data_IF_435461079395
#
_entry.id   IF_435461079395
#
_cell.length_a   1.000
_cell.length_b   1.000
_cell.length_c   1.000
_cell.angle_alpha   90.00
_cell.angle_beta   90.00
_cell.angle_gamma   90.00
#
_symmetry.space_group_name_H-M   'P 1'
#
loop_
_entity.id
_entity.type
_entity.pdbx_description
1 polymer ?
#
# COMPACT_ATOMS: atom_id res chain seq x y z
N UNK A 1 31.36 43.59 31.40
CA UNK A 1 29.92 42.64 31.37
C UNK A 1 29.77 42.39 33.24
N UNK A 2 28.96 42.92 33.47
CA UNK A 2 28.55 42.64 34.99
C UNK A 2 28.00 40.78 35.10
N UNK A 3 28.39 39.97 35.84
CA UNK A 3 27.87 39.00 36.65
C UNK A 3 26.20 38.52 35.68
N UNK A 4 25.00 39.81 35.73
CA UNK A 4 23.91 39.75 35.61
C UNK A 4 23.47 39.41 33.76
N UNK A 5 24.73 40.03 33.41
CA UNK A 5 24.15 39.89 31.86
C UNK A 5 24.98 38.88 30.90
N UNK A 6 26.19 37.98 32.03
CA UNK A 6 27.09 36.93 31.41
C UNK A 6 25.45 35.68 31.98
N UNK A 7 24.74 35.69 32.88
CA UNK A 7 23.75 34.90 33.17
C UNK A 7 22.28 35.04 32.17
N UNK A 8 22.57 36.48 31.61
CA UNK A 8 21.01 36.62 30.97
C UNK A 8 21.39 36.09 29.66
N UNK A 9 22.80 35.77 29.33
CA UNK A 9 22.95 35.96 27.71
C UNK A 9 23.52 34.13 27.83
N UNK A 10 23.79 33.64 28.71
CA UNK A 10 24.41 32.00 29.10
C UNK A 10 22.61 31.77 28.93
N UNK A 11 21.36 32.02 29.26
CA UNK A 11 19.98 32.18 29.24
C UNK A 11 19.33 32.30 27.87
N UNK A 12 19.50 33.12 27.50
CA UNK A 12 19.27 33.27 26.21
C UNK A 12 19.73 31.94 25.14
N UNK A 13 21.11 32.27 25.09
CA UNK A 13 21.80 30.78 24.56
C UNK A 13 21.36 29.70 24.50
N UNK A 14 21.03 29.18 25.95
CA UNK A 14 20.34 28.14 25.91
C UNK A 14 19.30 27.88 25.35
N UNK A 15 17.96 28.68 25.49
CA UNK A 15 16.60 29.02 25.09
C UNK A 15 16.70 28.69 23.53
N UNK A 16 18.07 29.22 22.48
CA UNK A 16 18.29 29.26 21.28
C UNK A 16 18.77 27.75 21.27
N UNK A 17 19.46 26.92 21.67
CA UNK A 17 20.23 25.88 21.53
C UNK A 17 18.83 25.21 21.66
N UNK A 18 18.03 25.24 22.11
CA UNK A 18 16.63 23.87 22.93
C UNK A 18 15.82 24.31 21.47
N UNK A 19 15.53 25.94 21.24
CA UNK A 19 15.06 25.73 19.99
C UNK A 19 15.07 25.33 18.84
N UNK A 20 16.51 25.39 18.68
CA UNK A 20 16.98 24.79 17.19
C UNK A 20 17.18 22.97 17.75
N UNK A 21 17.18 23.00 18.60
CA UNK A 21 17.41 21.35 18.57
C UNK A 21 15.60 20.34 18.52
N UNK A 22 14.53 21.14 18.85
CA UNK A 22 13.15 20.93 19.10
C UNK A 22 13.01 21.26 16.90
N UNK A 23 13.51 22.26 16.31
CA UNK A 23 13.34 22.46 15.22
C UNK A 23 13.88 20.95 14.28
N UNK A 24 15.27 21.21 14.77
CA UNK A 24 16.09 19.89 13.92
C UNK A 24 15.32 18.47 14.11
N UNK A 25 14.80 18.31 15.31
CA UNK A 25 13.90 16.89 15.44
C UNK A 25 12.58 16.95 14.86
N UNK A 26 12.05 17.89 14.85
CA UNK A 26 10.74 18.03 14.45
C UNK A 26 11.04 18.03 12.47
N UNK A 27 11.75 18.61 11.95
CA UNK A 27 12.16 18.17 10.63
C UNK A 27 12.52 16.84 10.00
N UNK A 28 13.15 16.25 11.04
CA UNK A 28 14.16 15.14 10.80
C UNK A 28 12.71 14.02 10.70
N UNK A 29 11.87 14.09 11.99
CA UNK A 29 10.65 13.57 11.58
C UNK A 29 9.82 13.66 10.81
N UNK A 30 9.57 14.90 9.84
CA UNK A 30 9.21 15.45 8.88
C UNK A 30 9.52 14.04 7.46
N UNK A 31 10.80 13.01 7.54
CA UNK A 31 11.26 12.38 6.63
C UNK A 31 10.25 10.89 6.45
N UNK A 32 9.85 10.98 7.39
CA UNK A 32 9.07 9.11 8.00
C UNK A 32 7.56 9.22 7.73
N UNK A 33 6.84 10.42 8.06
CA UNK A 33 5.63 10.49 8.07
C UNK A 33 4.82 11.13 7.11
N UNK A 34 4.63 9.94 5.64
CA UNK A 34 3.67 9.59 4.58
C UNK A 34 2.36 9.81 5.47
N UNK A 35 1.18 10.64 5.84
CA UNK A 35 0.15 10.35 5.99
C UNK A 35 -0.89 9.44 5.46
N UNK A 36 -0.69 8.23 5.90
CA UNK A 36 -0.98 7.21 5.40
C UNK A 36 -1.76 6.30 6.54
N UNK A 37 -3.07 5.93 6.85
CA UNK A 37 -3.51 4.64 7.65
C UNK A 37 -2.59 4.25 8.27
N UNK A 38 -3.20 4.93 9.74
CA UNK A 38 -2.80 4.10 10.86
C UNK A 38 -3.75 3.16 12.10
N UNK A 39 -3.28 1.90 11.18
CA UNK A 39 -3.90 1.03 11.72
C UNK A 39 -3.47 -0.53 11.07
N UNK A 40 -2.73 -0.52 9.79
CA UNK A 40 -1.98 -1.38 9.20
C UNK A 40 -0.33 -0.92 9.27
N UNK A 41 0.57 -1.75 9.75
CA UNK A 41 2.21 -1.19 9.47
C UNK A 41 2.36 -0.98 7.70
N UNK A 42 3.32 -0.93 7.91
CA UNK A 42 4.14 -0.87 6.44
C UNK A 42 3.67 -2.44 5.67
N UNK A 43 2.40 -2.73 4.53
CA UNK A 43 2.77 -4.27 3.96
C UNK A 43 4.17 -4.41 3.60
N UNK A 44 4.96 -3.67 3.08
CA UNK A 44 6.79 -4.21 2.67
C UNK A 44 7.08 -4.57 4.40
N UNK A 45 7.10 -3.88 5.21
CA UNK A 45 7.66 -4.13 6.88
C UNK A 45 6.94 -5.44 7.39
N UNK A 46 5.33 -5.82 7.15
CA UNK A 46 4.79 -6.96 7.54
C UNK A 46 4.95 -8.48 6.88
N UNK A 47 5.74 -8.04 5.46
CA UNK A 47 5.44 -9.28 4.85
C UNK A 47 7.23 -9.35 4.69
N UNK A 48 8.04 -8.76 5.29
CA UNK A 48 9.55 -8.75 5.22
C UNK A 48 9.81 -9.04 6.73
N UNK A 49 8.85 -9.20 7.75
CA UNK A 49 8.98 -9.92 9.18
C UNK A 49 8.35 -11.58 9.00
N UNK A 50 7.37 -11.40 8.09
CA UNK A 50 6.83 -12.70 8.09
C UNK A 50 7.59 -14.15 6.97
N UNK A 51 8.18 -13.37 6.18
CA UNK A 51 9.01 -14.16 5.21
C UNK A 51 10.37 -14.49 5.91
N UNK A 52 11.17 -13.58 6.97
CA UNK A 52 12.43 -12.98 7.51
C UNK A 52 13.24 -12.90 6.00
N UNK A 53 12.95 -11.22 5.32
CA UNK A 53 13.87 -11.22 4.54
C UNK A 53 15.20 -10.36 4.92
N UNK A 54 16.26 -10.74 4.51
CA UNK A 54 17.24 -10.27 4.55
C UNK A 54 16.75 -8.27 3.97
N UNK A 55 18.11 -7.17 4.72
CA UNK A 55 17.82 -6.15 3.95
C UNK A 55 18.02 -6.05 2.60
N UNK A 56 18.80 -6.70 1.79
CA UNK A 56 19.55 -6.88 0.56
C UNK A 56 18.33 -7.59 0.07
N UNK A 57 17.70 -8.72 0.17
CA UNK A 57 15.82 -8.77 -0.34
C UNK A 57 15.03 -7.79 -0.34
N UNK A 58 14.91 -7.12 0.90
CA UNK A 58 14.00 -5.77 1.19
C UNK A 58 14.01 -4.90 0.33
N UNK A 59 15.34 -4.63 -0.09
CA UNK A 59 15.71 -3.35 -1.21
C UNK A 59 15.30 -3.92 -2.40
N UNK A 60 15.79 -5.10 -2.73
CA UNK A 60 15.49 -5.63 -4.23
C UNK A 60 13.76 -5.75 -4.18
N UNK A 61 12.99 -6.17 -2.93
CA UNK A 61 11.79 -6.19 -3.04
C UNK A 61 11.03 -5.26 -3.42
N UNK A 62 11.49 -3.98 -2.48
CA UNK A 62 10.78 -2.53 -2.97
C UNK A 62 11.00 -2.41 -4.05
N UNK A 63 11.99 -2.27 -5.01
CA UNK A 63 12.44 -1.97 -6.32
C UNK A 63 11.14 -2.86 -6.82
N UNK A 64 11.13 -4.07 -7.33
CA UNK A 64 10.15 -4.55 -7.80
C UNK A 64 8.53 -4.43 -7.60
N UNK A 65 8.60 -4.35 -6.41
CA UNK A 65 7.08 -3.54 -6.49
C UNK A 65 6.19 -1.96 -6.70
N UNK A 66 7.69 -0.71 -6.28
CA UNK A 66 7.90 -0.17 -7.59
C UNK A 66 7.79 -0.14 -8.72
N UNK A 67 8.38 -0.83 -9.73
CA UNK A 67 8.38 -1.20 -10.92
C UNK A 67 7.09 -1.82 -11.10
N UNK A 68 6.61 -2.81 -10.68
CA UNK A 68 5.13 -3.43 -10.86
C UNK A 68 3.61 -2.54 -10.79
N UNK A 69 4.08 -1.54 -9.66
CA UNK A 69 3.09 -0.62 -9.78
C UNK A 69 3.36 0.34 -10.74
N UNK A 70 4.15 0.59 -11.05
CA UNK A 70 4.45 1.83 -12.25
C UNK A 70 3.92 1.07 -13.60
N UNK A 71 4.20 -0.33 -13.41
CA UNK A 71 3.98 -0.94 -14.72
C UNK A 71 2.41 -1.26 -14.53
N UNK A 72 1.53 -1.41 -14.28
CA UNK A 72 0.21 -1.43 -13.58
C UNK A 72 -0.75 -0.06 -13.91
N UNK A 73 -0.25 0.86 -13.33
CA UNK A 73 -1.06 2.38 -13.55
C UNK A 73 -1.57 2.47 -14.23
N UNK A 74 -0.86 2.65 -15.52
CA UNK A 74 -1.50 2.81 -16.97
C UNK A 74 -3.10 1.95 -17.12
N UNK A 75 -2.93 0.84 -16.64
CA UNK A 75 -4.07 -0.58 -16.57
C UNK A 75 -5.34 0.26 -16.18
N UNK A 76 -5.07 0.75 -14.42
CA UNK A 76 -5.80 0.79 -13.62
C UNK A 76 -6.62 2.35 -14.30
N UNK A 77 -5.69 3.50 -15.17
CA UNK A 77 -6.54 4.32 -15.41
C UNK A 77 -7.22 4.02 -16.54
N UNK A 78 -6.84 2.80 -17.53
CA UNK A 78 -7.73 2.67 -18.29
C UNK A 78 -9.15 2.10 -18.03
N UNK A 79 -8.71 1.34 -17.59
CA UNK A 79 -10.48 0.93 -16.71
C UNK A 79 -10.85 2.26 -16.21
N UNK A 80 -10.71 2.82 -15.17
CA UNK A 80 -11.23 4.20 -14.90
C UNK A 80 -11.83 4.45 -15.85
N UNK A 81 -10.87 5.23 -17.12
CA UNK A 81 -11.67 5.71 -18.49
C UNK A 81 -12.62 5.16 -18.62
N UNK A 82 -12.70 3.19 -19.07
CA UNK A 82 -13.54 2.88 -19.86
C UNK A 82 -14.89 2.65 -18.54
N UNK A 83 -15.05 2.36 -18.09
CA UNK A 83 -16.21 2.73 -16.51
C UNK A 83 -17.09 4.11 -16.70
N UNK A 84 -15.87 5.10 -17.11
CA UNK A 84 -16.65 6.46 -16.93
C UNK A 84 -17.50 6.88 -18.18
N UNK A 85 -16.59 6.23 -19.79
CA UNK A 85 -17.37 6.30 -20.65
C UNK A 85 -18.02 5.67 -20.88
N UNK A 86 -18.31 4.16 -20.15
CA UNK A 86 -19.18 3.54 -20.29
C UNK A 86 -20.99 4.34 -19.43
N UNK A 87 -20.34 4.82 -18.46
CA UNK A 87 -21.39 5.44 -17.78
C UNK A 87 -22.06 7.04 -18.28
N UNK A 88 -21.00 7.58 -19.42
CA UNK A 88 -21.18 8.71 -20.30
C UNK A 88 -22.02 8.11 -21.32
N UNK A 89 -21.86 7.26 -21.62
CA UNK A 89 -23.09 6.65 -22.99
C UNK A 89 -23.85 6.43 -22.43
N UNK A 90 -24.30 5.29 -21.69
CA UNK A 90 -25.58 5.06 -20.97
C UNK A 90 -26.31 6.43 -20.39
N UNK A 91 -26.03 7.37 -20.51
CA UNK A 91 -27.06 8.96 -20.20
C UNK A 91 -27.58 9.46 -22.00
N UNK A 92 -27.24 8.62 -23.45
CA UNK A 92 -27.57 8.86 -24.15
C UNK A 92 -28.77 7.77 -24.67
N UNK A 93 -29.79 9.01 -25.13
CA UNK A 93 -31.40 8.56 -25.44
C UNK A 93 -31.78 7.14 -26.47
N UNK A 94 -30.48 6.64 -27.06
CA UNK A 94 -30.48 5.68 -27.67
C UNK A 94 -29.23 4.64 -27.43
N UNK A 95 -28.35 4.49 -26.54
CA UNK A 95 -27.25 3.54 -26.60
C UNK A 95 -27.92 1.74 -26.80
N UNK A 96 -27.58 1.20 -27.85
CA UNK A 96 -27.54 -0.35 -28.32
C UNK A 96 -26.71 -0.98 -27.04
N UNK A 97 -27.31 -1.91 -26.79
CA UNK A 97 -26.97 -3.24 -25.67
C UNK A 97 -25.26 -3.29 -25.95
N UNK A 98 -25.16 -3.68 -27.72
CA UNK A 98 -24.07 -3.96 -28.13
C UNK A 98 -23.11 -2.85 -27.97
N UNK A 99 -23.22 -1.84 -27.95
CA UNK A 99 -22.18 -1.00 -27.25
C UNK A 99 -21.86 -1.25 -25.73
N UNK A 100 -22.85 -1.11 -24.89
CA UNK A 100 -22.49 -1.20 -23.53
C UNK A 100 -21.70 -2.44 -23.07
N UNK A 101 -21.70 -3.63 -23.96
CA UNK A 101 -20.83 -4.96 -23.92
C UNK A 101 -19.99 -4.66 -24.36
N UNK A 102 -19.60 -3.82 -25.64
CA UNK A 102 -18.08 -3.51 -25.94
C UNK A 102 -17.74 -2.83 -24.67
N UNK A 103 -17.87 -1.99 -24.01
CA UNK A 103 -17.17 -1.85 -22.67
C UNK A 103 -16.84 -2.76 -21.57
N UNK A 104 -17.35 -3.77 -21.37
CA UNK A 104 -17.61 -4.74 -20.38
C UNK A 104 -16.53 -5.73 -21.08
N UNK A 105 -15.98 -6.27 -22.41
CA UNK A 105 -15.38 -6.74 -23.05
C UNK A 105 -13.78 -5.77 -22.74
N UNK A 106 -13.71 -4.45 -22.69
CA UNK A 106 -12.43 -3.48 -22.69
C UNK A 106 -12.11 -3.84 -21.82
N UNK A 107 -12.87 -3.50 -20.90
CA UNK A 107 -12.61 -3.72 -19.00
C UNK A 107 -12.26 -4.97 -18.82
N UNK A 108 -12.62 -6.37 -19.20
CA UNK A 108 -11.75 -7.63 -19.06
C UNK A 108 -10.74 -7.76 -19.45
N UNK A 109 -10.46 -7.37 -20.94
CA UNK A 109 -9.30 -7.19 -21.17
C UNK A 109 -8.12 -6.84 -20.43
N UNK A 110 -8.57 -5.32 -20.16
CA UNK A 110 -7.30 -4.77 -19.15
C UNK A 110 -7.40 -5.60 -17.55
N UNK A 111 -8.05 -6.25 -17.02
CA UNK A 111 -8.09 -6.97 -16.10
C UNK A 111 -7.42 -7.91 -15.67
N UNK A 112 -7.55 -8.83 -17.50
CA UNK A 112 -6.95 -10.31 -17.20
C UNK A 112 -5.64 -9.57 -17.87
N UNK A 113 -4.79 -8.52 -18.31
CA UNK A 113 -3.26 -7.87 -18.08
C UNK A 113 -3.33 -7.72 -16.79
N UNK A 114 -3.90 -7.09 -15.49
CA UNK A 114 -3.32 -6.86 -15.21
C UNK A 114 -3.40 -8.39 -13.60
N UNK A 115 -4.14 -9.23 -14.11
CA UNK A 115 -4.06 -10.54 -13.29
C UNK A 115 -3.03 -11.26 -14.00
N UNK A 116 -2.58 -11.09 -15.01
CA UNK A 116 -1.16 -11.97 -15.65
C UNK A 116 0.18 -11.13 -14.98
N UNK A 117 0.00 -10.19 -14.98
CA UNK A 117 1.44 -9.59 -14.40
C UNK A 117 1.09 -9.59 -12.79
N UNK A 118 0.54 -9.94 -12.13
CA UNK A 118 -0.08 -10.13 -10.84
C UNK A 118 1.03 -11.69 -10.54
N UNK A 119 0.16 -12.62 -11.42
CA UNK A 119 0.96 -13.91 -11.62
C UNK A 119 2.64 -13.99 -12.01
N UNK A 120 3.09 -12.94 -12.36
CA UNK A 120 4.42 -12.43 -12.93
C UNK A 120 5.19 -12.22 -12.06
N UNK A 121 5.19 -11.25 -11.08
CA UNK A 121 5.28 -10.46 -9.97
C UNK A 121 5.51 -11.34 -9.13
N UNK A 122 3.85 -12.21 -8.88
CA UNK A 122 4.42 -13.09 -7.77
C UNK A 122 5.84 -14.29 -7.77
N UNK A 123 5.65 -14.54 -8.91
CA UNK A 123 6.54 -15.70 -9.70
C UNK A 123 7.80 -15.10 -9.06
N UNK A 124 8.14 -13.78 -9.61
CA UNK A 124 9.65 -13.44 -9.79
C UNK A 124 10.02 -12.85 -8.16
N UNK A 125 9.54 -12.43 -7.33
CA UNK A 125 9.28 -11.96 -6.31
C UNK A 125 9.50 -13.40 -5.52
N UNK A 126 9.27 -14.63 -5.63
CA UNK A 126 9.04 -15.53 -4.80
C UNK A 126 10.73 -16.19 -5.18
N UNK A 127 11.07 -16.17 -6.42
CA UNK A 127 12.76 -16.75 -6.86
C UNK A 127 13.61 -15.85 -6.41
N UNK A 128 13.35 -14.64 -5.60
CA UNK A 128 14.81 -13.85 -5.24
C UNK A 128 14.98 -14.81 -3.13
N UNK A 129 13.97 -15.46 -2.79
CA UNK A 129 13.95 -16.00 -1.24
C UNK A 129 14.20 -17.35 -1.86
N UNK A 130 15.16 -18.20 -0.24
CA UNK A 130 15.50 -19.50 -0.23
C UNK A 130 14.51 -20.36 -0.05
N UNK A 131 14.67 -21.76 -0.22
CA UNK A 131 13.50 -22.71 -0.04
C UNK A 131 12.91 -22.69 1.23
N UNK A 132 13.45 -22.14 2.21
CA UNK A 132 12.90 -21.96 3.62
C UNK A 132 11.94 -20.54 3.44
N UNK A 133 12.50 -19.67 2.78
CA UNK A 133 11.72 -18.35 2.80
C UNK A 133 10.43 -18.26 2.08
N UNK A 134 10.84 -19.28 0.66
CA UNK A 134 9.62 -19.79 -0.12
C UNK A 134 8.30 -19.99 0.30
N UNK A 135 8.64 -20.81 1.83
CA UNK A 135 7.14 -21.47 2.42
C UNK A 135 6.52 -20.57 2.83
N UNK A 136 7.06 -19.88 3.30
CA UNK A 136 6.79 -18.78 4.27
C UNK A 136 5.77 -17.54 3.21
N UNK A 137 6.51 -17.41 2.25
CA UNK A 137 5.98 -16.32 1.17
C UNK A 137 5.32 -16.87 0.81
N UNK A 138 4.96 -18.61 0.18
CA UNK A 138 3.58 -19.20 -0.06
C UNK A 138 2.40 -18.89 0.75
N UNK A 139 2.51 -19.37 1.99
CA UNK A 139 1.60 -19.05 3.20
C UNK A 139 1.40 -17.51 3.41
N UNK A 140 2.05 -16.69 3.05
CA UNK A 140 1.78 -15.00 3.06
C UNK A 140 0.51 -14.86 2.26
N UNK A 141 0.86 -15.51 1.13
CA UNK A 141 0.47 -14.73 -0.21
C UNK A 141 -0.76 -15.62 -0.37
N UNK A 142 -1.14 -16.90 0.37
CA UNK A 142 -2.02 -17.55 0.63
C UNK A 142 -3.45 -16.60 1.78
N UNK A 143 -2.92 -16.39 2.73
CA UNK A 143 -3.33 -15.99 3.97
C UNK A 143 -4.05 -14.50 3.19
N UNK A 144 -3.09 -13.70 2.14
CA UNK A 144 -3.33 -12.46 1.54
C UNK A 144 -4.69 -12.80 0.91
N UNK A 145 -4.76 -13.48 0.00
CA UNK A 145 -6.16 -14.10 -0.96
C UNK A 145 -7.02 -14.51 -0.90
N UNK A 146 -6.90 -15.29 0.38
CA UNK A 146 -8.04 -15.40 1.72
C UNK A 146 -9.09 -14.34 1.95
N UNK A 147 -8.24 -13.41 3.22
CA UNK A 147 -8.67 -12.38 3.18
C UNK A 147 -9.06 -11.37 2.26
N UNK A 148 -8.54 -11.34 0.91
CA UNK A 148 -9.78 -10.51 0.56
C UNK A 148 -11.05 -10.64 -0.41
N UNK A 149 -11.68 -12.01 0.44
CA UNK A 149 -12.73 -12.34 0.28
C UNK A 149 -13.47 -11.72 1.35
N UNK A 150 -14.04 -10.84 1.56
CA UNK A 150 -15.65 -10.31 2.41
C UNK A 150 -15.88 -11.93 2.48
N UNK A 151 -15.67 -12.74 3.51
CA UNK A 151 -16.78 -13.98 3.80
C UNK A 151 -17.21 -12.84 4.78
N UNK A 152 -18.76 -13.33 4.60
CA UNK A 152 -19.70 -12.48 5.36
C UNK A 152 -19.75 -13.24 6.49
N UNK A 153 -19.07 -13.25 7.48
CA UNK A 153 -18.85 -13.56 8.63
C UNK A 153 -20.15 -13.10 9.60
N UNK A 154 -20.90 -14.06 9.21
CA UNK A 154 -22.32 -13.77 10.64
C UNK A 154 -21.75 -13.80 11.49
N UNK A 155 -21.41 -13.05 12.40
CA UNK A 155 -21.90 -12.78 13.89
C UNK A 155 -23.20 -12.44 14.26
N UNK A 156 -23.89 -13.53 13.97
CA UNK A 156 -25.11 -13.48 15.25
C UNK A 156 -25.42 -15.28 15.52
N UNK A 157 -24.63 -16.07 15.54
CA UNK A 157 -24.94 -17.54 15.79
C UNK A 157 -24.48 -18.13 17.24
N UNK A 158 -24.29 -17.30 18.15
CA UNK A 158 -24.18 -17.31 19.66
C UNK A 158 -24.65 -16.59 20.69
N UNK A 159 -26.32 -16.38 20.48
CA UNK A 159 -27.11 -15.89 21.46
C UNK A 159 -28.40 -16.74 21.41
N UNK A 160 -28.70 -17.83 20.95
CA UNK A 160 -29.97 -18.64 21.33
C UNK A 160 -29.37 -20.06 21.43
N UNK A 161 -28.90 -20.36 22.41
CA UNK A 161 -29.23 -21.53 23.75
C UNK A 161 -29.13 -21.33 24.91
N UNK A 162 -29.60 -20.81 25.82
CA UNK A 162 -30.10 -21.07 27.20
C UNK A 162 -31.09 -20.68 27.26
N UNK A 163 -32.42 -20.91 27.15
CA UNK A 163 -33.52 -20.88 27.80
C UNK A 163 -33.79 -22.41 27.92
#
# INVERSE_FOLDING_TARGET
MTRQNKILILAVALLIIINIAMLVMMLSQRKGNRGGYKGYGDPTEVIAKEVGMTDSQKTEYVKLNEAHFKSLTPKFDSIRALKKARFEAMKAENVNDSTIAGFSTLIAEQQALIDKAAVSHFRTVRAMFTGEQQKKYDAFVEKMMQRRMPHGSDKNSDTKEKK
#
